data_IF_198200243078
#
_entry.id   IF_198200243078
#
_cell.length_a   1.000
_cell.length_b   1.000
_cell.length_c   1.000
_cell.angle_alpha   90.00
_cell.angle_beta   90.00
_cell.angle_gamma   90.00
#
_symmetry.space_group_name_H-M   'P 1'
#
loop_
_entity.id
_entity.type
_entity.pdbx_description
1 polymer ?
#
# COMPACT_ATOMS: atom_id res chain seq x y z
N UNK A 1 2.21 -3.32 -16.39
CA UNK A 1 0.29 -3.49 -16.42
C UNK A 1 0.20 -2.08 -15.79
N UNK A 2 -1.32 -1.94 -15.80
CA UNK A 2 -2.22 -0.90 -15.59
C UNK A 2 -1.59 -0.13 -14.05
N UNK A 3 -1.51 -1.39 -12.89
CA UNK A 3 -1.60 -1.05 -11.66
C UNK A 3 -0.37 -1.51 -11.59
N UNK A 4 1.10 -1.27 -12.18
CA UNK A 4 2.41 -1.53 -12.11
C UNK A 4 2.33 -2.64 -10.86
N UNK A 5 1.92 -3.65 -10.81
CA UNK A 5 2.11 -5.09 -10.18
C UNK A 5 3.63 -5.69 -10.60
N UNK A 6 4.14 -5.87 -9.28
CA UNK A 6 5.92 -6.32 -9.25
C UNK A 6 4.94 -7.87 -9.06
N UNK A 7 5.93 -8.70 -10.03
CA UNK A 7 5.07 -10.66 -9.86
C UNK A 7 5.83 -10.98 -8.85
N UNK A 8 7.20 -10.51 -7.98
CA UNK A 8 7.81 -11.46 -7.05
C UNK A 8 7.48 -11.02 -5.56
N UNK A 9 6.84 -10.13 -5.22
CA UNK A 9 5.97 -8.90 -4.02
C UNK A 9 4.82 -9.45 -4.40
N UNK A 10 3.95 -8.37 -4.48
CA UNK A 10 2.48 -8.09 -4.58
C UNK A 10 2.23 -9.14 -5.52
N UNK A 11 1.98 -9.57 -6.37
CA UNK A 11 2.04 -10.56 -7.43
C UNK A 11 1.69 -12.03 -6.52
N UNK A 12 3.07 -12.09 -6.02
CA UNK A 12 3.15 -13.42 -5.25
C UNK A 12 2.61 -13.71 -4.07
N UNK A 13 2.55 -12.27 -3.38
CA UNK A 13 1.17 -12.60 -2.43
C UNK A 13 -0.29 -12.62 -2.56
N UNK A 14 -0.66 -12.08 -3.69
CA UNK A 14 -2.31 -12.35 -4.20
C UNK A 14 -2.51 -13.78 -4.56
N UNK A 15 -1.41 -14.37 -5.42
CA UNK A 15 -1.64 -15.79 -6.13
C UNK A 15 -1.24 -16.71 -4.63
N UNK A 16 -0.48 -16.45 -3.81
CA UNK A 16 -0.47 -17.39 -2.60
C UNK A 16 -1.84 -17.38 -1.41
N UNK A 17 -2.16 -16.08 -1.34
CA UNK A 17 -2.85 -15.75 -0.29
C UNK A 17 -4.70 -15.22 -0.49
N UNK A 18 -4.72 -15.21 -2.07
CA UNK A 18 -6.26 -14.66 -2.24
C UNK A 18 -6.71 -15.34 -3.53
N UNK A 19 -5.54 -15.64 -4.68
CA UNK A 19 -6.01 -17.12 -5.40
C UNK A 19 -6.03 -18.45 -5.16
N UNK A 20 -5.15 -18.49 -4.04
CA UNK A 20 -4.65 -19.65 -3.13
C UNK A 20 -4.14 -21.01 -4.74
N UNK A 21 -3.79 -19.78 -5.48
CA UNK A 21 -2.62 -20.64 -6.70
C UNK A 21 -0.75 -20.58 -6.43
N UNK A 22 -0.49 -21.69 -6.24
CA UNK A 22 1.06 -21.65 -5.99
C UNK A 22 1.76 -20.71 -6.79
N UNK A 23 3.32 -20.23 -6.90
CA UNK A 23 3.96 -19.21 -7.41
C UNK A 23 3.42 -18.10 -7.10
N UNK A 24 3.75 -17.40 -8.57
CA UNK A 24 4.13 -15.79 -9.47
C UNK A 24 2.82 -15.49 -10.31
N UNK A 25 2.30 -14.69 -10.70
CA UNK A 25 1.72 -14.33 -11.95
C UNK A 25 3.25 -13.84 -13.05
N UNK A 26 2.75 -14.66 -14.20
CA UNK A 26 3.71 -14.55 -15.63
C UNK A 26 3.61 -12.94 -15.91
N UNK A 27 4.74 -12.10 -16.01
CA UNK A 27 4.53 -10.82 -17.08
C UNK A 27 3.08 -10.88 -18.00
N UNK A 28 3.08 -12.05 -18.62
CA UNK A 28 1.68 -11.88 -19.91
C UNK A 28 0.35 -11.98 -19.40
N UNK A 29 0.01 -13.03 -17.84
CA UNK A 29 -0.84 -12.62 -17.18
C UNK A 29 -0.91 -10.96 -16.28
N UNK A 30 -0.03 -10.26 -15.74
CA UNK A 30 0.16 -9.23 -15.50
C UNK A 30 -0.15 -7.92 -16.97
N UNK A 31 0.24 -8.83 -17.83
CA UNK A 31 -0.41 -7.51 -19.50
C UNK A 31 -1.50 -7.60 -20.07
N UNK A 32 -2.31 -8.59 -19.27
CA UNK A 32 -3.74 -8.43 -19.34
C UNK A 32 -4.63 -7.35 -18.57
N UNK A 33 -5.14 -6.68 -18.69
CA UNK A 33 -5.56 -5.41 -18.31
C UNK A 33 -6.77 -5.98 -16.70
N UNK A 34 -7.45 -7.09 -17.12
CA UNK A 34 -8.11 -7.29 -16.23
C UNK A 34 -7.42 -7.91 -14.91
N UNK A 35 -6.29 -8.86 -15.41
CA UNK A 35 -5.93 -9.72 -14.58
C UNK A 35 -5.49 -8.70 -14.07
N UNK A 36 -4.46 -7.86 -14.40
CA UNK A 36 -3.70 -6.73 -13.56
C UNK A 36 -4.33 -5.95 -12.48
N UNK A 37 -5.47 -5.63 -13.02
CA UNK A 37 -6.21 -4.99 -12.21
C UNK A 37 -6.87 -5.67 -10.96
N UNK A 38 -7.26 -7.12 -11.16
CA UNK A 38 -7.47 -7.78 -10.05
C UNK A 38 -6.74 -7.92 -9.27
N UNK A 39 -5.42 -8.03 -9.50
CA UNK A 39 -4.32 -8.68 -8.94
C UNK A 39 -4.18 -7.24 -8.37
N UNK A 40 -3.88 -6.19 -8.73
CA UNK A 40 -3.45 -4.78 -7.95
C UNK A 40 -4.50 -4.61 -6.80
N UNK A 41 -5.92 -4.63 -7.28
CA UNK A 41 -6.70 -4.57 -6.35
C UNK A 41 -7.15 -6.03 -4.85
N UNK A 42 -6.94 -7.05 -5.28
CA UNK A 42 -6.64 -8.17 -4.56
C UNK A 42 -5.47 -7.75 -3.76
N UNK A 43 -4.65 -7.09 -4.27
CA UNK A 43 -3.32 -6.48 -3.21
C UNK A 43 -3.69 -5.53 -1.90
N UNK A 44 -4.52 -4.65 -2.69
CA UNK A 44 -5.16 -3.56 -1.63
C UNK A 44 -5.83 -4.33 -0.18
N UNK A 45 -6.69 -5.51 -0.97
CA UNK A 45 -7.77 -6.16 0.17
C UNK A 45 -6.14 -6.86 1.16
N UNK A 46 -5.20 -7.12 0.98
CA UNK A 46 -4.23 -7.93 1.64
C UNK A 46 -3.48 -7.00 2.51
N UNK A 47 -2.88 -5.69 1.87
CA UNK A 47 -2.73 -4.41 2.65
C UNK A 47 -4.11 -4.42 3.51
N UNK A 48 -4.62 -3.77 3.38
CA UNK A 48 -6.16 -3.39 4.45
C UNK A 48 -6.03 -4.55 5.65
N UNK A 49 -6.39 -5.82 4.89
CA UNK A 49 -6.90 -6.99 6.40
C UNK A 49 -5.57 -8.44 6.52
N UNK A 50 -4.86 -7.99 6.51
CA UNK A 50 -3.42 -8.26 7.11
C UNK A 50 -2.26 -7.58 7.39
N UNK A 51 -1.86 -6.84 6.75
CA UNK A 51 -0.31 -6.08 6.62
C UNK A 51 -0.59 -5.06 7.81
N UNK A 52 -1.78 -4.07 7.34
CA UNK A 52 -2.54 -2.82 8.38
C UNK A 52 -3.72 -2.67 8.70
N UNK A 53 -4.19 -4.05 9.24
CA UNK A 53 -5.27 -4.68 9.89
C UNK A 53 -5.67 -4.03 11.48
N UNK A 54 -4.45 -3.65 11.73
CA UNK A 54 -4.53 -2.93 13.33
C UNK A 54 -4.18 -1.59 13.39
N UNK A 55 -4.24 -0.62 12.02
CA UNK A 55 -4.29 0.76 11.92
C UNK A 55 -6.04 0.54 12.16
N UNK A 56 -6.05 1.93 13.05
CA UNK A 56 -7.84 2.05 13.59
C UNK A 56 -8.37 3.08 13.03
N UNK A 57 -8.07 4.18 12.64
CA UNK A 57 -8.32 5.68 12.07
C UNK A 57 -8.25 5.32 10.67
N UNK A 58 -9.62 5.32 9.89
CA UNK A 58 -9.96 5.19 8.62
C UNK A 58 -9.09 5.79 7.61
N UNK A 59 -8.58 7.10 7.96
CA UNK A 59 -7.73 7.77 7.13
C UNK A 59 -6.58 7.74 7.11
N UNK A 60 -5.99 7.39 8.51
CA UNK A 60 -4.75 6.43 8.50
C UNK A 60 -4.32 5.23 7.72
N UNK A 61 -5.89 4.43 7.66
CA UNK A 61 -5.07 3.37 7.10
C UNK A 61 -5.09 3.81 5.87
N UNK A 62 -5.93 4.28 4.81
CA UNK A 62 -5.82 4.81 3.86
C UNK A 62 -4.45 5.23 3.24
N UNK A 63 -3.91 6.03 3.90
CA UNK A 63 -2.84 6.91 3.39
C UNK A 63 -1.46 5.94 3.72
N UNK A 64 -1.67 4.90 4.79
CA UNK A 64 -0.61 3.79 5.47
C UNK A 64 -0.80 2.80 4.06
N UNK A 65 -2.31 2.48 3.31
CA UNK A 65 -2.22 1.71 2.20
C UNK A 65 -1.70 2.00 1.01
N UNK A 66 -2.28 3.36 0.83
CA UNK A 66 -1.50 4.14 -0.96
C UNK A 66 0.29 4.09 -0.94
N UNK A 67 0.80 4.51 0.47
CA UNK A 67 2.04 4.54 0.75
C UNK A 67 2.78 2.94 0.59
N UNK A 68 2.26 2.07 1.25
CA UNK A 68 2.88 0.95 1.43
C UNK A 68 2.80 0.22 -0.42
N UNK A 69 1.84 0.59 -0.85
CA UNK A 69 1.13 0.04 -2.06
C UNK A 69 2.61 0.01 -2.95
N UNK A 70 3.35 1.30 -2.51
CA UNK A 70 4.27 1.53 -3.73
C UNK A 70 5.94 1.60 -2.79
N UNK A 71 5.65 2.21 -2.06
CA UNK A 71 7.00 1.95 -0.66
C UNK A 71 6.86 0.88 -0.19
N UNK A 72 5.99 -0.01 -0.18
CA UNK A 72 5.95 -1.63 1.01
C UNK A 72 5.68 -1.55 2.44
N UNK A 73 5.08 -2.13 3.23
CA UNK A 73 4.50 -2.26 4.31
C UNK A 73 5.43 -2.07 5.20
N UNK A 74 6.94 -2.64 4.90
CA UNK A 74 7.94 -2.24 5.96
C UNK A 74 8.80 -1.23 6.11
N UNK A 75 8.66 0.02 4.37
CA UNK A 75 8.97 1.51 4.71
C UNK A 75 7.94 1.97 5.54
N UNK A 76 6.63 1.84 5.34
CA UNK A 76 5.73 2.43 5.90
C UNK A 76 5.93 2.22 7.69
N UNK A 77 6.10 0.93 7.77
CA UNK A 77 6.63 0.86 9.20
C UNK A 77 7.35 1.81 9.91
N UNK A 78 9.35 1.46 9.31
CA UNK A 78 10.15 2.19 9.47
C UNK A 78 10.15 3.69 9.58
N UNK A 79 8.80 4.06 8.82
CA UNK A 79 9.50 5.87 9.04
C UNK A 79 8.58 6.19 10.24
N UNK A 80 8.12 5.38 11.22
CA UNK A 80 7.28 5.32 12.62
C UNK A 80 8.46 4.74 13.79
N UNK A 81 8.80 3.72 13.41
CA UNK A 81 9.89 2.79 14.75
C UNK A 81 10.27 2.02 13.53
N UNK A 82 11.78 1.25 14.15
CA UNK A 82 12.04 0.18 13.55
C UNK A 82 11.52 -0.93 14.00
N UNK A 83 11.03 -1.29 15.38
CA UNK A 83 10.20 -1.97 15.59
C UNK A 83 8.88 -1.99 15.32
N UNK A 84 8.30 -2.93 14.71
CA UNK A 84 6.73 -3.47 13.90
C UNK A 84 5.64 -3.09 14.99
N UNK A 85 5.99 -3.32 16.25
CA UNK A 85 4.60 -3.66 17.04
C UNK A 85 4.29 -2.02 17.96
N UNK A 86 6.04 -1.22 17.83
CA UNK A 86 6.55 -0.07 18.52
C UNK A 86 5.66 1.10 16.94
N UNK A 87 5.92 0.78 15.69
CA UNK A 87 5.39 1.52 14.74
C UNK A 87 4.26 1.36 14.72
N UNK A 88 3.46 0.33 15.01
CA UNK A 88 1.97 0.34 15.18
C UNK A 88 0.99 0.90 15.90
N UNK A 89 1.69 1.01 16.75
CA UNK A 89 1.43 1.28 18.49
C UNK A 89 1.72 3.17 17.92
N UNK A 90 2.42 3.62 17.36
CA UNK A 90 2.76 5.16 17.25
C UNK A 90 2.09 5.69 16.06
N UNK A 91 1.66 5.11 15.02
CA UNK A 91 0.64 5.01 13.86
C UNK A 91 -0.98 5.02 14.49
N UNK A 92 -1.24 4.51 15.20
CA UNK A 92 -2.36 4.52 16.01
C UNK A 92 -2.78 5.86 17.02
N UNK A 93 -1.93 6.23 17.73
CA UNK A 93 -1.57 7.61 18.80
C UNK A 93 -1.49 8.93 17.52
N UNK A 94 -1.13 8.50 16.57
CA UNK A 94 -1.10 10.05 15.84
C UNK A 94 -2.20 10.39 15.39
N UNK A 95 -2.96 11.85 14.79
CA UNK A 95 -3.87 12.53 14.02
C UNK A 95 -3.67 12.09 12.68
N UNK A 96 -4.64 11.95 11.58
CA UNK A 96 -4.34 11.60 10.09
C UNK A 96 -3.32 12.55 9.24
N UNK A 97 -3.32 13.86 9.85
CA UNK A 97 -2.61 15.03 9.19
C UNK A 97 -1.02 14.62 9.69
N UNK A 98 -0.59 13.78 10.95
CA UNK A 98 0.53 13.91 11.02
C UNK A 98 0.95 12.50 10.26
N UNK A 99 -0.38 11.62 10.48
CA UNK A 99 0.72 10.74 9.64
C UNK A 99 0.68 10.75 8.08
N UNK A 100 0.43 11.45 7.47
CA UNK A 100 0.62 12.02 6.28
C UNK A 100 1.75 12.38 6.02
N UNK A 101 1.76 13.90 7.10
CA UNK A 101 3.13 14.36 7.41
C UNK A 101 4.12 13.43 7.49
N UNK A 102 4.11 12.62 8.23
CA UNK A 102 5.16 11.31 8.55
C UNK A 102 6.04 10.91 6.88
N UNK A 103 4.54 9.95 5.95
CA UNK A 103 4.71 9.69 5.01
C UNK A 103 5.29 10.25 3.92
N UNK A 104 4.73 11.47 4.06
CA UNK A 104 5.58 12.28 2.93
C UNK A 104 6.85 13.06 2.98
N UNK A 105 7.24 13.13 4.36
CA UNK A 105 8.76 14.01 4.66
C UNK A 105 9.78 12.70 5.24
N UNK A 106 9.30 11.65 6.28
CA UNK A 106 10.30 10.80 6.66
C UNK A 106 10.02 9.61 6.06
N UNK A 107 9.29 9.27 5.35
CA UNK A 107 9.47 7.76 4.48
C UNK A 107 11.14 7.57 3.98
N UNK A 108 11.49 6.73 4.46
CA UNK A 108 13.17 6.63 3.64
C UNK A 108 12.92 6.51 2.37
N UNK A 109 11.96 5.93 1.76
CA UNK A 109 11.73 6.08 -0.39
C UNK A 109 11.62 7.77 -0.54
N UNK A 110 12.29 8.14 -1.72
CA UNK A 110 11.38 9.75 -1.75
C UNK A 110 10.32 9.12 -2.76
N UNK A 111 10.51 7.91 -3.55
CA UNK A 111 9.63 8.36 -4.33
C UNK A 111 8.04 7.72 -3.83
N UNK A 112 8.11 6.75 -2.46
CA UNK A 112 7.00 6.52 -2.00
C UNK A 112 6.71 8.06 -0.89
N UNK A 113 7.28 8.91 -0.80
CA UNK A 113 6.42 10.12 -0.05
C UNK A 113 5.98 11.12 -1.05
N UNK A 114 6.21 11.16 -2.78
CA UNK A 114 5.87 11.66 -3.54
C UNK A 114 4.80 10.82 -4.03
N UNK A 115 4.68 9.59 -4.10
CA UNK A 115 3.50 8.58 -4.43
C UNK A 115 2.23 8.94 -4.20
N UNK A 116 1.91 9.37 -2.27
CA UNK A 116 1.07 9.47 -1.32
C UNK A 116 0.48 11.10 -1.69
N UNK A 117 0.88 12.06 -2.20
CA UNK A 117 0.65 13.09 -2.64
C UNK A 117 -0.01 13.24 -3.76
N UNK A 118 0.93 12.41 -4.73
CA UNK A 118 0.15 12.29 -6.02
C UNK A 118 -1.08 11.80 -6.18
N UNK A 119 -1.36 10.44 -5.38
CA UNK A 119 -2.25 9.62 -5.54
C UNK A 119 -3.65 9.94 -5.13
N UNK A 120 -3.23 11.23 -3.66
CA UNK A 120 -4.42 11.61 -3.53
C UNK A 120 -5.13 12.84 -3.83
N UNK A 121 -4.04 13.72 -4.74
CA UNK A 121 -4.23 14.51 -5.54
C UNK A 121 -5.32 14.08 -6.74
N UNK A 122 -5.15 12.87 -7.32
CA UNK A 122 -5.70 12.55 -8.36
C UNK A 122 -6.84 11.88 -7.91
N UNK A 123 -7.07 11.19 -6.60
CA UNK A 123 -7.75 11.16 -6.21
C UNK A 123 -9.35 11.95 -5.73
N UNK A 124 -8.68 12.90 -5.45
CA UNK A 124 -9.60 13.81 -5.21
C UNK A 124 -10.30 14.86 -6.54
N UNK A 125 -9.55 14.36 -7.59
CA UNK A 125 -10.22 15.33 -8.56
C UNK A 125 -10.77 14.00 -9.62
N UNK A 126 -10.49 12.89 -9.55
CA UNK A 126 -11.74 11.73 -9.48
C UNK A 126 -12.95 11.75 -8.77
N UNK A 127 -13.20 12.11 -7.69
CA UNK A 127 -14.26 12.12 -7.30
C UNK A 127 -14.76 13.33 -7.27
N UNK A 128 -14.37 14.41 -7.81
CA UNK A 128 -15.12 15.42 -7.67
C UNK A 128 -15.54 15.38 -9.08
N UNK A 129 -15.65 14.84 -10.17
CA UNK A 129 -16.26 14.00 -11.44
C UNK A 129 -17.26 14.25 -10.98
#
# INVERSE_FOLDING_TARGET
>A
GLMQVIPKTAGADVFNLVKNKPGIPTKEYLFDPANNIDTGTAYFYILKNRYLKNVQHPTTKHYTMISAYNGGTGGVLATFDPDRDRAMNQINQLNPDQVYWALTNKHPKEEARRYLQKVLHFQKEFNNQ
#
